data_IF_523775745873
#
_entry.id   IF_523775745873
#
_cell.length_a   1.000
_cell.length_b   1.000
_cell.length_c   1.000
_cell.angle_alpha   90.00
_cell.angle_beta   90.00
_cell.angle_gamma   90.00
#
_symmetry.space_group_name_H-M   'P 1'
#
loop_
_entity.id
_entity.type
_entity.pdbx_description
1 polymer ?
#
# COMPACT_ATOMS: atom_id res chain seq x y z
N UNK A 1 -1.65 -21.11 5.42
CA UNK A 1 -1.11 -20.83 4.48
C UNK A 1 0.52 -21.66 4.85
N UNK A 2 1.23 -22.71 4.93
CA UNK A 2 2.64 -22.98 4.81
C UNK A 2 3.48 -22.89 3.95
N UNK A 3 4.67 -22.76 4.13
CA UNK A 3 5.88 -22.21 2.86
C UNK A 3 5.75 -22.76 1.74
N UNK A 4 5.20 -24.19 1.54
CA UNK A 4 5.20 -25.01 0.63
C UNK A 4 4.27 -24.87 -0.43
N UNK A 5 3.50 -24.06 -0.40
CA UNK A 5 2.66 -23.27 -1.38
C UNK A 5 2.74 -22.14 -1.96
N UNK A 6 3.79 -20.86 -1.14
CA UNK A 6 4.23 -19.75 -1.49
C UNK A 6 5.28 -20.05 -2.54
N UNK A 7 5.21 -19.31 -3.41
CA UNK A 7 6.01 -19.07 -5.21
C UNK A 7 6.71 -17.22 -4.58
N UNK A 8 5.84 -17.02 -3.76
CA UNK A 8 6.54 -15.47 -3.36
C UNK A 8 6.10 -15.42 -1.89
N UNK A 9 6.77 -14.89 -1.14
CA UNK A 9 6.11 -14.93 0.34
C UNK A 9 5.08 -13.69 0.79
N UNK A 10 4.68 -13.06 -0.73
CA UNK A 10 4.02 -11.55 -0.45
C UNK A 10 2.76 -11.58 -1.06
N UNK A 11 3.04 -12.61 -2.00
CA UNK A 11 1.94 -12.61 -3.08
C UNK A 11 0.81 -13.62 -2.71
N UNK A 12 -0.17 -13.06 -2.90
CA UNK A 12 -1.12 -14.21 -2.59
C UNK A 12 -2.62 -13.06 -2.00
N UNK A 13 -3.91 -13.91 -1.33
CA UNK A 13 -4.46 -13.44 -0.73
C UNK A 13 -3.92 -12.58 0.87
N UNK A 14 -4.46 -11.72 1.55
CA UNK A 14 -4.39 -10.91 2.76
C UNK A 14 -5.41 -11.36 3.86
N UNK A 15 -4.58 -11.89 4.87
CA UNK A 15 -5.11 -11.87 6.16
C UNK A 15 -4.78 -11.31 7.24
N UNK A 16 -5.52 -10.80 8.42
CA UNK A 16 -5.37 -9.89 9.51
C UNK A 16 -5.73 -11.29 11.05
N UNK A 17 -4.52 -11.47 12.11
CA UNK A 17 -5.08 -12.37 12.99
C UNK A 17 -5.40 -11.57 14.07
N UNK A 18 -5.94 -11.91 14.62
CA UNK A 18 -6.95 -10.93 16.27
C UNK A 18 -5.88 -12.22 17.02
N UNK A 19 -4.98 -11.73 17.54
CA UNK A 19 -3.98 -12.72 18.54
C UNK A 19 -4.35 -13.02 19.76
N UNK A 20 -5.90 -12.39 20.53
CA UNK A 20 -6.32 -13.03 21.84
C UNK A 20 -7.36 -14.08 21.30
N UNK A 21 -7.90 -13.83 19.98
CA UNK A 21 -9.21 -14.64 19.88
C UNK A 21 -8.71 -15.78 18.62
N UNK A 22 -7.40 -15.64 18.40
CA UNK A 22 -6.83 -16.11 17.12
C UNK A 22 -8.09 -16.77 16.16
N UNK A 23 -8.85 -15.54 15.98
CA UNK A 23 -9.97 -15.35 15.01
C UNK A 23 -8.89 -14.68 13.77
N UNK A 24 -8.70 -15.46 12.55
CA UNK A 24 -8.24 -14.94 11.19
C UNK A 24 -9.53 -14.28 10.34
N UNK A 25 -8.77 -13.15 10.12
CA UNK A 25 -10.14 -12.38 9.03
C UNK A 25 -9.41 -12.09 7.92
N UNK A 26 -9.93 -12.85 6.93
CA UNK A 26 -9.70 -12.23 5.41
C UNK A 26 -9.71 -10.64 4.92
N UNK A 27 -8.75 -10.02 4.71
CA UNK A 27 -9.02 -8.54 4.69
C UNK A 27 -9.31 -8.61 2.86
N UNK A 28 -8.65 -9.59 1.55
CA UNK A 28 -9.18 -9.44 0.27
C UNK A 28 -8.45 -10.86 -0.17
N UNK A 29 -9.04 -11.29 -0.84
CA UNK A 29 -8.63 -12.55 -1.56
C UNK A 29 -8.11 -12.37 -3.00
N UNK A 30 -7.82 -11.31 -2.99
CA UNK A 30 -7.14 -10.67 -4.23
C UNK A 30 -5.56 -10.64 -3.97
N UNK A 31 -4.83 -10.91 -5.26
CA UNK A 31 -2.84 -10.64 -4.97
C UNK A 31 -2.19 -9.49 -4.49
N UNK A 32 -2.05 -9.19 -3.16
CA UNK A 32 -1.65 -8.37 -2.31
C UNK A 32 -0.13 -8.54 -2.85
N UNK A 33 0.51 -7.17 -2.68
CA UNK A 33 2.44 -6.75 -2.79
C UNK A 33 2.86 -6.44 -1.59
N UNK A 34 1.89 -5.53 -1.14
CA UNK A 34 3.03 -4.94 0.29
C UNK A 34 1.61 -4.47 1.18
N UNK A 35 2.12 -4.58 2.16
CA UNK A 35 1.06 -3.62 3.23
C UNK A 35 1.83 -3.20 4.34
N UNK A 36 0.61 -2.20 4.88
CA UNK A 36 1.28 -1.18 6.02
C UNK A 36 0.46 -1.04 6.88
N UNK A 37 0.70 -1.04 8.61
CA UNK A 37 -0.12 -0.38 9.34
C UNK A 37 0.11 1.16 9.49
N UNK A 38 -0.98 1.53 9.57
CA UNK A 38 -0.97 2.97 10.15
C UNK A 38 -0.21 3.02 11.33
N UNK A 39 0.33 4.24 12.14
CA UNK A 39 1.26 4.76 12.98
C UNK A 39 0.34 4.28 14.35
N UNK A 40 -1.62 4.29 14.39
CA UNK A 40 -1.99 4.05 15.40
C UNK A 40 -2.28 2.67 15.54
N UNK A 41 -2.20 1.97 14.38
CA UNK A 41 -2.49 0.87 14.43
C UNK A 41 -4.12 0.07 13.89
N UNK A 42 -4.86 0.86 13.86
CA UNK A 42 -6.47 0.92 13.42
C UNK A 42 -6.77 0.72 12.10
N UNK A 43 -5.55 0.70 11.47
CA UNK A 43 -5.68 1.25 9.67
C UNK A 43 -4.75 0.43 8.80
N UNK A 44 -5.17 -0.60 8.03
CA UNK A 44 -4.00 -1.22 6.93
C UNK A 44 -3.82 -0.85 5.26
N UNK A 45 -2.81 -0.04 5.13
CA UNK A 45 -2.87 0.03 3.81
C UNK A 45 -1.79 -1.05 2.90
N UNK A 46 -2.75 -1.34 1.78
CA UNK A 46 -2.30 -2.14 1.21
C UNK A 46 -2.18 -1.94 -0.34
N UNK A 47 -1.14 -3.00 -1.67
CA UNK A 47 -1.43 -2.61 -3.02
C UNK A 47 -1.74 -4.04 -3.67
N UNK A 48 -2.97 -3.53 -4.20
CA UNK A 48 -3.66 -4.79 -5.18
C UNK A 48 -3.02 -4.81 -6.20
N UNK A 49 -2.84 -5.89 -7.37
CA UNK A 49 -2.39 -6.02 -8.46
C UNK A 49 -3.66 -5.89 -9.44
N UNK A 50 -3.26 -4.76 -10.54
CA UNK A 50 -4.41 -3.97 -10.80
C UNK A 50 -4.35 -4.16 -12.38
N UNK A 51 -4.94 -4.45 -13.47
CA UNK A 51 -5.05 -3.86 -14.91
C UNK A 51 -5.95 -2.49 -15.17
N UNK A 52 -4.98 -1.96 -15.32
CA UNK A 52 -5.51 -0.36 -15.66
C UNK A 52 -5.60 0.11 -17.05
N UNK A 53 -6.34 -0.40 -18.07
CA UNK A 53 -6.23 0.14 -19.73
C UNK A 53 -5.32 -0.73 -20.21
N UNK A 54 -4.92 -1.97 -19.87
CA UNK A 54 -4.68 -2.88 -20.46
C UNK A 54 -2.99 -3.29 -19.88
N UNK A 55 -2.65 -1.82 -18.56
CA UNK A 55 -1.30 -2.05 -17.89
C UNK A 55 -1.47 -2.48 -16.30
N UNK A 56 -0.36 -3.51 -16.18
CA UNK A 56 -0.59 -3.92 -14.95
C UNK A 56 -0.18 -2.85 -14.04
N UNK A 57 -0.96 -2.21 -13.18
CA UNK A 57 -0.40 -1.35 -11.83
C UNK A 57 -0.54 -1.97 -10.58
N UNK A 58 -0.43 -1.21 -9.96
CA UNK A 58 -1.22 -1.20 -8.60
C UNK A 58 -2.09 -0.25 -7.63
N UNK A 59 -2.92 -0.28 -7.53
CA UNK A 59 -4.43 -0.06 -6.27
C UNK A 59 -3.60 -0.17 -4.93
N UNK A 60 -3.79 0.95 -4.14
CA UNK A 60 -3.92 1.86 -2.71
C UNK A 60 -5.24 1.46 -2.30
N UNK A 61 -5.31 0.22 -1.25
CA UNK A 61 -6.42 0.12 -0.48
C UNK A 61 -6.33 0.47 1.24
N UNK A 62 -7.11 0.52 1.92
CA UNK A 62 -6.76 1.05 2.95
C UNK A 62 -8.31 0.39 3.65
N UNK A 63 -7.80 -0.60 4.56
CA UNK A 63 -8.51 -1.35 5.44
C UNK A 63 -8.98 -1.00 6.91
N UNK A 64 -9.99 -0.52 7.28
CA UNK A 64 -9.92 -0.10 8.43
C UNK A 64 -10.52 -0.63 9.51
N UNK A 65 -10.62 -1.89 9.39
CA UNK A 65 -11.01 -2.94 10.46
C UNK A 65 -12.03 -3.66 10.45
N UNK A 66 -12.89 -3.43 9.10
CA UNK A 66 -14.17 -3.70 8.68
C UNK A 66 -13.95 -3.85 6.85
N UNK A 67 -13.66 -2.59 6.39
CA UNK A 67 -13.73 -2.92 5.00
C UNK A 67 -12.43 -2.06 3.99
N UNK A 68 -12.31 -2.68 3.23
CA UNK A 68 -11.31 -2.05 2.36
C UNK A 68 -11.83 -0.90 1.74
N UNK A 69 -11.54 0.37 1.25
CA UNK A 69 -11.93 1.22 0.50
C UNK A 69 -10.56 1.52 -0.33
N UNK A 70 -10.85 1.73 -1.72
CA UNK A 70 -9.87 1.46 -2.95
C UNK A 70 -9.73 3.42 -2.82
N UNK A 71 -8.09 3.54 -3.36
CA UNK A 71 -7.88 4.75 -3.71
C UNK A 71 -7.31 4.88 -5.05
N UNK A 72 -6.26 5.86 -5.40
CA UNK A 72 -5.79 5.92 -6.57
C UNK A 72 -4.81 4.30 -7.21
N UNK A 73 -5.45 4.32 -8.69
CA UNK A 73 -3.90 3.43 -8.90
C UNK A 73 -3.20 3.62 -9.49
N UNK A 74 -2.14 3.58 -9.62
CA UNK A 74 -0.74 4.53 -10.15
C UNK A 74 0.40 2.98 -10.79
N UNK A 75 0.94 3.17 -11.81
CA UNK A 75 1.94 2.88 -12.70
C UNK A 75 3.69 3.48 -11.42
N UNK A 76 3.82 2.36 -10.33
CA UNK A 76 5.01 2.67 -9.86
C UNK A 76 6.23 2.55 -10.21
N UNK A 77 6.95 3.87 -10.19
CA UNK A 77 8.44 4.01 -10.23
C UNK A 77 8.91 2.80 -10.38
N UNK A 78 10.03 2.54 -11.16
CA UNK A 78 11.46 1.20 -10.88
C UNK A 78 12.23 1.39 -9.86
N UNK A 79 12.49 2.52 -9.74
CA UNK A 79 13.09 2.94 -8.21
C UNK A 79 12.31 1.69 -6.97
N UNK A 80 10.89 2.06 -6.85
CA UNK A 80 10.12 1.54 -5.76
C UNK A 80 10.08 -0.12 -6.13
N UNK A 81 9.61 -0.62 -7.16
CA UNK A 81 9.46 -1.58 -7.63
C UNK A 81 10.88 -2.65 -7.35
N UNK A 82 12.21 -2.43 -8.03
CA UNK A 82 13.31 -2.77 -7.84
C UNK A 82 13.77 -3.05 -6.65
N UNK A 83 13.39 -1.69 -5.87
CA UNK A 83 14.64 -1.11 -4.54
C UNK A 83 13.75 -1.14 -3.23
N UNK A 84 12.21 -0.86 -3.26
CA UNK A 84 11.68 -0.90 -2.00
C UNK A 84 10.76 -2.15 -1.79
N UNK A 85 9.92 -2.50 -3.05
CA UNK A 85 8.92 -3.21 -2.93
C UNK A 85 9.57 -4.96 -2.72
N UNK A 86 10.36 -5.40 -2.92
CA UNK A 86 10.58 -6.54 -2.62
C UNK A 86 11.16 -6.81 -1.23
N UNK A 87 11.52 -5.74 -0.63
CA UNK A 87 11.84 -5.36 1.12
C UNK A 87 11.04 -4.89 1.61
N UNK A 88 9.75 -4.44 1.10
CA UNK A 88 8.94 -3.81 1.76
C UNK A 88 8.36 -3.73 3.40
N UNK A 89 8.82 -4.87 3.72
CA UNK A 89 8.23 -5.01 5.23
C UNK A 89 9.50 -4.89 5.89
N UNK A 90 10.92 -4.96 5.60
CA UNK A 90 11.80 -4.28 6.43
C UNK A 90 11.89 -2.97 6.41
N UNK A 91 11.49 -2.61 4.95
CA UNK A 91 11.73 -1.14 4.63
C UNK A 91 10.52 -0.07 5.98
N UNK A 92 9.45 -1.44 6.02
CA UNK A 92 8.28 -0.42 6.82
C UNK A 92 8.54 -0.19 8.37
N UNK A 93 9.60 -0.57 8.72
CA UNK A 93 10.43 -0.52 10.08
C UNK A 93 11.14 1.19 10.08
N UNK A 94 11.55 1.63 9.11
CA UNK A 94 12.49 2.73 8.96
C UNK A 94 11.90 3.93 8.14
N UNK A 95 11.17 3.43 6.93
CA UNK A 95 10.30 4.14 6.37
C UNK A 95 8.91 4.41 6.50
N UNK A 96 8.27 5.80 6.59
CA UNK A 96 7.00 5.74 6.54
C UNK A 96 6.16 6.20 5.81
N UNK A 97 5.24 5.40 5.00
CA UNK A 97 4.45 5.16 4.20
C UNK A 97 3.51 6.68 4.80
N UNK A 98 2.89 6.24 5.55
CA UNK A 98 1.62 6.75 6.55
C UNK A 98 1.74 8.04 7.20
N UNK A 99 1.59 9.18 7.02
CA UNK A 99 1.76 10.27 7.73
C UNK A 99 2.11 10.15 9.03
N UNK A 100 2.71 10.50 9.89
CA UNK A 100 2.42 10.76 11.56
C UNK A 100 0.96 10.53 12.45
N UNK A 101 0.17 11.24 11.73
CA UNK A 101 -1.65 11.46 12.29
C UNK A 101 -2.09 9.93 11.97
N UNK A 102 -2.11 9.25 10.62
CA UNK A 102 -2.42 8.04 10.09
C UNK A 102 -3.84 8.40 9.26
N UNK A 103 -3.64 9.87 8.98
CA UNK A 103 -4.80 10.14 7.79
C UNK A 103 -5.06 10.54 6.51
N UNK A 104 -3.24 10.33 6.20
CA UNK A 104 -3.07 10.20 4.57
C UNK A 104 -1.25 9.42 4.44
N UNK A 105 -1.31 9.25 3.25
CA UNK A 105 -0.27 8.40 3.06
C UNK A 105 0.40 8.77 1.99
N UNK A 106 1.87 8.31 1.63
CA UNK A 106 2.68 8.81 0.30
C UNK A 106 3.03 7.74 -0.54
N UNK A 107 3.03 7.83 -2.12
CA UNK A 107 3.62 7.29 -2.86
C UNK A 107 3.92 7.75 -3.73
N UNK A 108 4.49 6.87 -4.97
CA UNK A 108 5.47 7.62 -6.12
C UNK A 108 4.92 6.81 -7.30
N UNK A 109 4.91 7.63 -8.85
CA UNK A 109 4.44 6.56 -9.58
C UNK A 109 3.54 7.66 -11.01
N UNK A 110 3.24 7.15 -11.68
CA UNK A 110 2.24 7.69 -12.56
C UNK A 110 1.14 7.24 -12.25
N UNK A 111 0.29 8.23 -12.61
CA UNK A 111 -1.52 8.36 -12.67
C UNK A 111 -2.09 7.90 -13.57
N UNK A 112 -3.26 7.84 -13.88
CA UNK A 112 -4.36 7.73 -15.06
C UNK A 112 -3.91 9.05 -15.79
N UNK A 113 -3.69 9.87 -15.47
CA UNK A 113 -3.80 11.29 -16.19
C UNK A 113 -2.23 11.80 -16.39
N UNK A 114 -1.50 10.58 -16.75
CA UNK A 114 -0.37 10.59 -17.13
C UNK A 114 0.88 11.24 -16.23
N UNK A 115 0.26 12.46 -15.34
CA UNK A 115 1.36 13.06 -14.13
C UNK A 115 2.35 12.03 -13.61
N UNK A 116 3.08 11.87 -13.15
CA UNK A 116 3.93 11.55 -12.52
C UNK A 116 4.92 12.19 -11.53
N UNK A 117 5.29 11.44 -10.18
CA UNK A 117 5.57 11.93 -9.34
C UNK A 117 5.17 11.57 -7.56
N UNK A 118 5.67 12.10 -7.38
CA UNK A 118 5.74 12.09 -5.43
C UNK A 118 3.93 12.61 -5.41
N UNK A 119 3.43 11.34 -4.96
CA UNK A 119 1.86 11.61 -4.11
C UNK A 119 1.92 11.63 -3.33
N UNK A 120 0.63 12.41 -2.53
CA UNK A 120 0.41 12.78 -1.15
C UNK A 120 -1.77 11.97 -1.11
N UNK A 121 -2.01 10.94 -0.67
CA UNK A 121 -3.44 10.34 -0.55
C UNK A 121 -3.83 11.03 0.81
N UNK A 122 -4.86 11.89 1.13
CA UNK A 122 -5.36 11.95 2.10
C UNK A 122 -6.71 10.99 2.13
N UNK A 123 -7.56 10.21 3.65
CA UNK A 123 -8.34 9.45 3.74
C UNK A 123 -9.49 10.08 3.65
N UNK A 124 -9.60 11.65 3.80
CA UNK A 124 -10.88 12.07 3.63
C UNK A 124 -11.49 12.10 2.25
N UNK A 125 -12.82 11.07 2.58
CA UNK A 125 -14.09 10.78 1.36
C UNK A 125 -13.92 11.98 0.32
N UNK A 126 -14.01 11.53 -1.01
CA UNK A 126 -13.70 11.62 -1.90
C UNK A 126 -12.17 12.61 -2.50
N UNK A 127 -11.46 13.10 -1.31
CA UNK A 127 -10.08 13.47 -1.92
C UNK A 127 -9.21 12.95 -3.03
N UNK A 128 -8.89 13.92 -3.71
CA UNK A 128 -7.65 13.06 -4.89
C UNK A 128 -6.53 13.02 -4.42
N UNK A 129 -5.18 12.34 -5.03
CA UNK A 129 -3.93 11.90 -4.80
C UNK A 129 -3.32 13.60 -4.53
N UNK A 130 -2.55 14.66 -4.33
CA UNK A 130 -2.20 15.73 -4.46
C UNK A 130 -0.57 15.63 -5.16
N UNK A 131 0.10 16.07 -6.15
CA UNK A 131 1.09 15.79 -6.68
C UNK A 131 1.85 16.66 -5.90
N UNK A 132 2.80 16.51 -4.68
CA UNK A 132 4.08 17.33 -4.19
C UNK A 132 4.82 17.61 -4.54
N UNK A 133 5.52 17.04 -5.96
CA UNK A 133 6.64 16.89 -7.26
C UNK A 133 7.70 16.16 -7.11
N UNK A 134 8.46 16.47 -7.90
CA UNK A 134 9.13 15.59 -8.77
C UNK A 134 9.80 14.64 -7.96
N UNK A 135 10.38 13.08 -8.06
CA UNK A 135 10.55 12.06 -6.93
C UNK A 135 10.44 10.92 -7.36
N UNK A 136 11.13 9.56 -7.12
CA UNK A 136 11.02 8.52 -7.61
C UNK A 136 11.09 7.22 -5.97
N UNK A 137 10.73 8.00 -5.37
CA UNK A 137 10.43 7.14 -3.86
C UNK A 137 10.30 8.48 -2.75
N UNK A 138 9.65 8.41 -2.07
CA UNK A 138 9.10 9.51 -1.16
C UNK A 138 8.56 8.33 0.53
N UNK A 139 9.01 8.69 1.55
CA UNK A 139 8.45 8.52 2.90
C UNK A 139 8.37 10.13 3.64
N UNK A 140 7.22 9.82 5.05
CA UNK A 140 7.45 10.47 6.31
C UNK A 140 8.11 10.54 6.95
N UNK A 141 8.75 11.88 7.30
CA UNK A 141 9.57 11.65 8.64
C UNK A 141 8.91 10.68 9.91
N UNK A 142 9.87 9.76 10.23
CA UNK A 142 9.49 9.10 11.50
C UNK A 142 9.21 9.81 12.85
N UNK A 143 8.37 9.52 14.07
CA UNK A 143 8.49 9.72 14.68
C UNK A 143 9.38 9.31 15.73
#
# INVERSE_FOLDING_TARGET
VTDRDSSSSTFGPLYVVEVDSRRTREVTGNPVVAFYWSPTGDKLAYQGVEFVRGRLGLRWYVWDGRQSVPYAAHFPTRTYLDSYLPFFDQYAQSHRVWSPGGDAFVFTGTLEDGRSGVWVQSLVEGDEPVLVGPGVFAAWSPQ
#
